data_IF_751303119053
#
_entry.id   IF_751303119053
#
_cell.length_a   1.000
_cell.length_b   1.000
_cell.length_c   1.000
_cell.angle_alpha   90.00
_cell.angle_beta   90.00
_cell.angle_gamma   90.00
#
_symmetry.space_group_name_H-M   'P 1'
#
loop_
_entity.id
_entity.type
_entity.pdbx_description
1 polymer ?
#
# COMPACT_ATOMS: atom_id res chain seq x y z
N UNK A 1 -27.95 20.56 11.45
CA UNK A 1 -27.27 19.19 11.00
C UNK A 1 -28.96 18.21 11.22
N UNK A 2 -29.20 18.42 12.20
CA UNK A 2 -30.60 17.29 12.65
C UNK A 2 -31.53 17.63 11.13
N UNK A 3 -31.78 18.45 10.92
CA UNK A 3 -32.73 18.97 9.60
C UNK A 3 -32.15 18.31 8.26
N UNK A 4 -30.98 18.80 8.47
CA UNK A 4 -29.75 18.74 7.27
C UNK A 4 -29.69 16.68 6.77
N UNK A 5 -30.03 16.04 8.48
CA UNK A 5 -29.52 14.49 7.96
C UNK A 5 -30.83 14.42 7.70
N UNK A 6 -32.29 14.14 8.14
CA UNK A 6 -33.71 14.17 7.61
C UNK A 6 -33.82 14.42 6.53
N UNK A 7 -33.36 15.56 6.18
CA UNK A 7 -33.66 15.86 4.84
C UNK A 7 -32.92 15.06 3.34
N UNK A 8 -31.40 14.59 3.76
CA UNK A 8 -30.30 13.90 3.33
C UNK A 8 -31.33 12.39 2.96
N UNK A 9 -32.01 12.30 4.01
CA UNK A 9 -32.21 10.59 4.57
C UNK A 9 -33.95 10.35 3.34
N UNK A 10 -34.47 11.83 3.58
CA UNK A 10 -35.67 11.68 2.69
C UNK A 10 -35.41 11.72 1.10
N UNK A 11 -34.05 12.42 0.87
CA UNK A 11 -33.70 12.55 -0.74
C UNK A 11 -32.83 11.49 -0.60
N UNK A 12 -31.78 10.74 -0.22
CA UNK A 12 -32.15 8.92 -0.47
C UNK A 12 -32.96 8.17 -0.64
N UNK A 13 -33.85 8.28 0.11
CA UNK A 13 -35.32 7.17 -0.08
C UNK A 13 -35.90 7.67 -1.42
N UNK A 14 -36.12 8.82 -1.77
CA UNK A 14 -36.82 9.28 -2.82
C UNK A 14 -36.12 8.65 -4.38
N UNK A 15 -34.20 9.09 -4.20
CA UNK A 15 -33.72 8.35 -5.29
C UNK A 15 -33.34 7.03 -5.42
N UNK A 16 -33.72 6.53 -4.26
CA UNK A 16 -33.79 4.78 -3.79
C UNK A 16 -35.23 4.28 -5.21
N UNK A 17 -36.06 5.01 -4.58
CA UNK A 17 -37.48 4.42 -5.12
C UNK A 17 -37.62 4.71 -6.38
N UNK A 18 -36.96 5.84 -6.79
CA UNK A 18 -36.97 6.36 -8.39
C UNK A 18 -35.79 5.48 -8.90
N UNK A 19 -34.72 4.92 -8.36
CA UNK A 19 -33.96 4.30 -9.30
C UNK A 19 -34.39 2.96 -9.59
N UNK A 20 -34.68 2.30 -8.34
CA UNK A 20 -35.64 1.05 -8.25
C UNK A 20 -36.56 1.12 -9.32
N UNK A 21 -37.67 1.94 -9.39
CA UNK A 21 -38.75 1.73 -10.42
C UNK A 21 -37.75 2.28 -11.65
N UNK A 22 -36.97 2.71 -12.02
CA UNK A 22 -36.17 2.68 -13.50
C UNK A 22 -35.95 0.89 -13.82
N UNK A 23 -34.67 0.45 -12.87
CA UNK A 23 -34.42 -0.73 -12.89
C UNK A 23 -35.21 -1.85 -12.74
N UNK A 24 -36.60 -1.11 -12.12
CA UNK A 24 -37.49 -3.19 -12.11
C UNK A 24 -38.31 -2.91 -13.08
N UNK A 25 -38.58 -1.41 -13.91
CA UNK A 25 -40.34 -1.32 -14.79
C UNK A 25 -40.37 -0.89 -16.18
N UNK A 26 -38.92 -0.39 -16.40
CA UNK A 26 -38.73 0.47 -17.57
C UNK A 26 -37.66 1.11 -18.32
N UNK A 27 -37.49 -0.06 -18.85
CA UNK A 27 -36.22 0.11 -19.95
C UNK A 27 -36.05 1.44 -21.23
N UNK A 28 -37.04 1.83 -21.72
CA UNK A 28 -37.24 3.42 -22.07
C UNK A 28 -36.12 4.33 -22.01
N UNK A 29 -36.24 4.41 -20.42
CA UNK A 29 -35.88 5.74 -19.28
C UNK A 29 -34.59 5.28 -19.24
N UNK A 30 -33.69 4.22 -19.74
CA UNK A 30 -32.46 4.05 -19.94
C UNK A 30 -31.61 4.68 -20.77
N UNK A 31 -32.70 4.74 -22.18
CA UNK A 31 -31.94 5.71 -23.35
C UNK A 31 -32.07 6.86 -23.09
N UNK A 32 -33.19 7.66 -21.95
CA UNK A 32 -33.18 9.04 -21.98
C UNK A 32 -32.17 9.30 -21.25
N UNK A 33 -30.93 9.00 -20.57
CA UNK A 33 -30.12 9.53 -19.75
C UNK A 33 -30.59 9.91 -18.75
N UNK A 34 -31.74 9.49 -18.11
CA UNK A 34 -32.16 9.63 -16.77
C UNK A 34 -31.70 8.96 -15.28
N UNK A 35 -31.36 7.67 -15.69
CA UNK A 35 -30.55 6.86 -14.98
C UNK A 35 -29.18 7.50 -14.04
N UNK A 36 -27.83 7.96 -14.84
CA UNK A 36 -26.65 8.18 -15.02
C UNK A 36 -27.14 9.52 -14.20
N UNK A 37 -27.67 10.49 -14.61
CA UNK A 37 -28.10 11.79 -13.55
C UNK A 37 -28.72 11.71 -11.76
N UNK A 38 -29.68 10.82 -12.45
CA UNK A 38 -30.45 9.78 -10.60
C UNK A 38 -28.72 9.21 -9.96
N UNK A 39 -27.92 8.04 -10.45
CA UNK A 39 -27.05 7.33 -10.00
C UNK A 39 -26.05 8.81 -9.28
N UNK A 40 -25.82 10.46 -10.20
CA UNK A 40 -24.83 10.93 -9.93
C UNK A 40 -25.58 12.08 -8.59
N UNK A 41 -27.02 11.84 -8.55
CA UNK A 41 -27.47 12.56 -7.46
C UNK A 41 -27.39 11.71 -6.30
N UNK A 42 -27.51 10.71 -6.43
CA UNK A 42 -27.20 9.69 -5.06
C UNK A 42 -26.26 9.26 -4.61
N UNK A 43 -24.96 9.28 -5.71
CA UNK A 43 -23.25 9.36 -4.82
C UNK A 43 -23.35 10.75 -4.27
N UNK A 44 -23.85 11.86 -4.92
CA UNK A 44 -23.80 12.84 -4.28
C UNK A 44 -24.41 13.48 -3.11
N UNK A 45 -25.74 12.44 -2.64
CA UNK A 45 -26.56 12.62 -1.58
C UNK A 45 -25.60 11.72 -0.65
N UNK A 46 -25.08 10.77 -0.77
CA UNK A 46 -24.20 9.77 -0.12
C UNK A 46 -22.92 10.86 0.53
N UNK A 47 -22.31 11.41 -0.30
CA UNK A 47 -21.27 11.24 -0.37
C UNK A 47 -21.40 12.82 0.81
N UNK A 48 -22.37 13.87 0.46
CA UNK A 48 -22.73 14.61 2.16
C UNK A 48 -23.61 14.01 3.15
N UNK A 49 -23.83 13.33 2.96
CA UNK A 49 -24.49 12.60 4.69
C UNK A 49 -23.16 11.59 5.30
N UNK A 50 -21.96 11.33 4.47
CA UNK A 50 -20.76 10.81 4.92
C UNK A 50 -19.90 11.61 5.51
N UNK A 51 -20.05 12.84 4.92
CA UNK A 51 -19.21 14.16 5.53
C UNK A 51 -20.05 14.98 6.79
N UNK A 52 -21.02 14.81 7.18
CA UNK A 52 -22.22 15.25 7.85
C UNK A 52 -22.32 14.71 9.01
N UNK A 53 -22.09 13.06 8.83
CA UNK A 53 -22.21 11.77 10.18
C UNK A 53 -20.29 11.84 10.42
N UNK A 54 -19.64 11.93 9.53
CA UNK A 54 -18.19 12.07 10.19
C UNK A 54 -17.74 13.46 10.87
N UNK A 55 -18.46 14.24 10.62
CA UNK A 55 -17.77 15.62 11.59
C UNK A 55 -18.75 15.52 13.39
N UNK A 56 -19.50 14.58 13.34
CA UNK A 56 -20.26 14.19 14.68
C UNK A 56 -20.45 12.92 15.03
N UNK A 57 -19.88 12.15 15.72
CA UNK A 57 -20.10 10.90 15.51
C UNK A 57 -21.04 10.37 16.78
N UNK A 58 -21.76 10.68 17.14
CA UNK A 58 -22.92 11.10 18.20
C UNK A 58 -24.00 11.73 17.96
N UNK A 59 -24.40 11.81 16.14
CA UNK A 59 -25.52 12.03 16.45
C UNK A 59 -26.87 11.51 16.36
N UNK A 60 -27.54 10.86 17.75
CA UNK A 60 -28.79 10.85 17.92
C UNK A 60 -29.65 11.30 17.14
N UNK A 61 -30.61 10.88 15.82
CA UNK A 61 -32.06 11.41 16.03
C UNK A 61 -33.00 11.26 16.75
N UNK A 62 -33.24 11.11 18.19
CA UNK A 62 -33.89 10.79 19.22
C UNK A 62 -35.44 10.92 18.64
N UNK A 63 -36.64 10.33 19.45
CA UNK A 63 -37.49 10.41 18.96
C UNK A 63 -38.39 8.90 17.82
N UNK A 64 -39.79 8.75 18.31
CA UNK A 64 -39.86 7.47 17.26
C UNK A 64 -40.29 7.84 16.08
N UNK A 65 -40.97 9.27 15.65
CA UNK A 65 -40.76 10.04 14.40
C UNK A 65 -39.75 9.91 13.30
N UNK A 66 -38.82 9.74 13.77
CA UNK A 66 -37.16 10.02 12.95
C UNK A 66 -36.88 7.87 12.61
N UNK A 67 -37.59 7.27 13.14
CA UNK A 67 -37.16 5.88 13.51
C UNK A 67 -36.93 5.50 11.51
N UNK A 68 -37.70 5.92 10.70
CA UNK A 68 -37.08 5.42 9.40
C UNK A 68 -35.80 6.11 8.66
N UNK A 69 -35.89 7.52 9.17
CA UNK A 69 -34.82 8.31 8.54
C UNK A 69 -33.05 7.87 9.30
N UNK A 70 -33.52 7.44 10.28
CA UNK A 70 -32.41 6.51 10.70
C UNK A 70 -31.79 5.30 10.72
N UNK A 71 -33.19 4.24 9.81
CA UNK A 71 -32.83 3.05 9.56
C UNK A 71 -32.10 3.58 8.08
N UNK A 72 -32.55 4.18 7.21
CA UNK A 72 -31.84 5.09 5.96
C UNK A 72 -30.47 5.33 6.04
N UNK A 73 -30.02 6.34 7.08
CA UNK A 73 -29.03 6.91 7.35
C UNK A 73 -28.13 5.25 7.75
N UNK A 74 -28.49 4.72 8.79
CA UNK A 74 -27.39 3.15 8.83
C UNK A 74 -27.39 2.83 7.96
N UNK A 75 -28.63 2.21 6.86
CA UNK A 75 -28.36 1.47 6.16
C UNK A 75 -26.98 1.65 5.07
N UNK A 76 -27.21 3.41 4.40
CA UNK A 76 -26.54 4.21 3.68
C UNK A 76 -25.01 3.82 3.85
N UNK A 77 -25.36 4.54 5.54
CA UNK A 77 -23.27 4.18 5.91
C UNK A 77 -23.00 2.52 5.79
N UNK A 78 -23.73 1.77 5.72
CA UNK A 78 -23.13 0.23 5.89
C UNK A 78 -23.16 -0.30 4.28
N UNK A 79 -23.61 0.73 3.34
CA UNK A 79 -23.63 0.42 1.67
C UNK A 79 -24.38 -0.71 1.85
N UNK A 80 -26.02 -0.75 2.61
CA UNK A 80 -27.03 -2.09 2.34
C UNK A 80 -28.36 -1.27 1.74
N UNK A 81 -28.25 0.06 0.98
CA UNK A 81 -29.38 0.59 0.32
C UNK A 81 -29.66 -0.32 -0.65
N UNK A 82 -30.86 -0.68 -1.30
CA UNK A 82 -31.39 -1.15 -2.51
C UNK A 82 -30.59 -1.13 -3.83
N UNK A 83 -30.66 0.00 -3.81
CA UNK A 83 -29.54 0.71 -4.75
C UNK A 83 -28.13 -0.36 -5.06
N UNK A 84 -27.43 0.68 -3.93
CA UNK A 84 -26.42 -0.82 -3.51
C UNK A 84 -26.03 -2.06 -3.68
N UNK A 85 -26.96 -2.60 -3.04
CA UNK A 85 -26.94 -4.26 -3.28
C UNK A 85 -27.23 -4.36 -4.41
N UNK A 86 -28.07 -3.73 -5.57
CA UNK A 86 -28.06 -3.97 -6.77
C UNK A 86 -26.81 -3.56 -7.87
N UNK A 87 -26.40 -2.94 -6.91
CA UNK A 87 -24.92 -2.47 -7.52
C UNK A 87 -23.71 -3.60 -7.25
N UNK A 88 -23.63 -4.34 -6.14
CA UNK A 88 -23.15 -4.66 -5.88
C UNK A 88 -23.22 -6.54 -6.09
N UNK A 89 -24.66 -6.92 -5.64
CA UNK A 89 -25.12 -8.04 -6.10
C UNK A 89 -25.51 -8.74 -7.62
N UNK A 90 -24.77 -7.85 -8.70
CA UNK A 90 -24.26 -8.27 -9.91
C UNK A 90 -25.39 -9.21 -10.47
N UNK A 91 -26.57 -8.88 -10.51
CA UNK A 91 -27.54 -9.54 -11.54
C UNK A 91 -28.04 -8.50 -12.36
N UNK A 92 -27.19 -8.89 -13.19
CA UNK A 92 -27.10 -8.45 -14.76
C UNK A 92 -25.40 -8.18 -15.31
N UNK A 93 -24.16 -8.77 -14.75
CA UNK A 93 -23.10 -8.75 -15.31
C UNK A 93 -23.08 -9.08 -17.12
N UNK A 94 -24.51 -8.61 -17.66
CA UNK A 94 -23.75 -8.10 -19.10
C UNK A 94 -22.75 -7.24 -18.64
N UNK A 95 -21.59 -7.92 -19.60
CA UNK A 95 -20.23 -6.79 -19.82
C UNK A 95 -20.93 -5.55 -20.09
N UNK A 96 -20.92 -4.91 -19.06
CA UNK A 96 -21.12 -3.07 -19.70
C UNK A 96 -19.74 -2.70 -20.24
N UNK A 97 -19.80 -3.28 -21.67
CA UNK A 97 -18.66 -2.91 -22.52
C UNK A 97 -19.14 -1.06 -22.56
N UNK A 98 -18.58 -0.55 -22.06
CA UNK A 98 -18.28 0.89 -22.11
C UNK A 98 -18.57 1.24 -23.75
N UNK A 99 -19.07 1.84 -24.02
CA UNK A 99 -18.61 2.55 -25.68
C UNK A 99 -17.36 3.20 -25.27
N UNK A 100 -16.51 3.06 -26.64
CA UNK A 100 -15.51 4.06 -26.57
C UNK A 100 -15.55 5.56 -25.66
N UNK A 101 -16.55 6.53 -26.42
CA UNK A 101 -17.07 7.62 -25.82
C UNK A 101 -17.26 7.57 -24.67
N UNK A 102 -17.74 6.83 -23.80
CA UNK A 102 -17.34 6.97 -22.22
C UNK A 102 -16.78 6.42 -22.01
N UNK A 103 -15.62 5.54 -22.55
CA UNK A 103 -14.44 6.19 -21.89
C UNK A 103 -13.43 6.69 -22.26
N UNK A 104 -13.62 7.31 -23.02
CA UNK A 104 -12.98 8.80 -23.53
C UNK A 104 -13.29 9.78 -23.00
N UNK A 105 -14.90 10.06 -22.45
CA UNK A 105 -15.31 11.22 -21.68
C UNK A 105 -14.50 11.55 -20.34
N UNK A 106 -14.67 9.66 -19.69
CA UNK A 106 -13.72 9.70 -18.02
C UNK A 106 -12.49 9.41 -18.43
N UNK A 107 -11.63 9.96 -19.37
CA UNK A 107 -10.10 9.36 -19.77
C UNK A 107 -9.93 11.14 -19.66
N UNK A 108 -10.90 11.85 -20.36
CA UNK A 108 -10.55 13.72 -20.69
C UNK A 108 -10.79 14.26 -19.21
N UNK A 109 -11.96 13.49 -18.42
CA UNK A 109 -12.10 14.49 -16.94
C UNK A 109 -10.83 13.79 -16.12
N UNK A 110 -10.41 12.57 -15.87
CA UNK A 110 -8.59 11.84 -15.97
C UNK A 110 -7.52 12.93 -16.01
N UNK A 111 -7.58 13.07 -17.45
CA UNK A 111 -6.71 14.57 -17.61
C UNK A 111 -7.20 15.30 -17.11
N UNK A 112 -8.24 16.53 -17.28
CA UNK A 112 -8.52 17.19 -16.53
C UNK A 112 -8.01 18.30 -15.54
N UNK A 113 -8.00 16.74 -14.41
CA UNK A 113 -7.45 16.74 -13.14
C UNK A 113 -6.09 16.47 -12.76
N UNK A 114 -5.72 16.02 -13.29
CA UNK A 114 -4.17 15.28 -13.80
C UNK A 114 -3.33 15.65 -14.70
N UNK A 115 -2.13 16.92 -14.35
CA UNK A 115 -1.84 17.82 -15.20
C UNK A 115 -0.91 16.65 -15.94
N UNK A 116 -0.53 16.97 -17.08
CA UNK A 116 0.31 16.30 -17.55
C UNK A 116 2.17 16.36 -17.53
N UNK A 117 2.22 17.91 -16.81
CA UNK A 117 3.23 18.36 -16.75
C UNK A 117 3.86 17.96 -15.49
N UNK A 118 2.74 17.67 -14.72
CA UNK A 118 3.21 17.13 -12.89
C UNK A 118 3.56 15.41 -13.41
N UNK A 119 2.86 14.38 -14.01
CA UNK A 119 3.20 13.63 -14.45
C UNK A 119 4.79 13.38 -15.16
N UNK A 120 4.79 14.31 -16.05
CA UNK A 120 6.46 14.33 -16.85
C UNK A 120 7.16 14.58 -15.58
N UNK A 121 7.21 15.98 -14.65
CA UNK A 121 8.49 15.99 -13.93
C UNK A 121 8.57 15.33 -13.06
N UNK A 122 7.23 14.27 -12.70
CA UNK A 122 7.56 13.39 -11.11
C UNK A 122 8.15 11.83 -12.09
N UNK A 123 8.10 11.72 -13.48
CA UNK A 123 8.85 11.19 -13.91
C UNK A 123 10.26 11.22 -14.20
N UNK A 124 10.79 12.38 -14.74
CA UNK A 124 11.74 12.89 -14.64
C UNK A 124 12.39 12.71 -13.40
N UNK A 125 11.59 13.28 -12.55
CA UNK A 125 12.29 13.18 -11.28
C UNK A 125 13.18 12.20 -10.86
N UNK A 126 11.81 11.03 -10.68
CA UNK A 126 11.91 9.56 -10.37
C UNK A 126 13.45 9.04 -11.48
N UNK A 127 13.37 9.58 -12.24
CA UNK A 127 14.66 8.39 -13.17
C UNK A 127 15.74 8.73 -13.20
N UNK A 128 15.88 10.58 -12.62
CA UNK A 128 17.22 11.13 -12.17
C UNK A 128 17.49 10.76 -10.56
N UNK A 129 17.04 10.13 -10.02
CA UNK A 129 16.90 9.24 -8.74
C UNK A 129 17.99 8.30 -8.95
N UNK A 130 17.11 7.28 -9.79
CA UNK A 130 17.72 5.72 -10.37
C UNK A 130 19.48 6.19 -11.33
N UNK A 131 19.62 7.22 -11.77
CA UNK A 131 20.64 7.58 -12.68
C UNK A 131 21.87 8.35 -11.81
N UNK A 132 21.33 9.14 -10.96
CA UNK A 132 21.86 9.55 -9.69
C UNK A 132 22.49 8.25 -8.40
N UNK A 133 21.69 7.30 -8.53
CA UNK A 133 22.35 5.85 -7.19
C UNK A 133 22.96 4.82 -8.31
N UNK A 134 23.02 4.92 -9.56
CA UNK A 134 23.61 4.08 -10.38
C UNK A 134 23.30 2.99 -10.55
N UNK A 135 24.06 1.30 -10.83
CA UNK A 135 23.10 0.13 -10.92
C UNK A 135 22.76 -0.14 -9.70
N UNK A 136 21.46 -0.72 -10.30
CA UNK A 136 20.55 -1.46 -9.58
C UNK A 136 20.63 -3.02 -9.70
N UNK A 137 19.97 -3.50 -8.37
CA UNK A 137 19.62 -5.22 -8.61
C UNK A 137 19.06 -5.79 -9.64
N UNK A 138 19.17 -6.90 -10.56
CA UNK A 138 17.85 -7.13 -11.29
C UNK A 138 17.13 -7.28 -10.72
N UNK A 139 16.91 -7.75 -9.70
CA UNK A 139 15.41 -8.21 -8.66
C UNK A 139 15.02 -7.01 -7.88
N UNK A 140 15.58 -6.05 -7.91
CA UNK A 140 15.07 -4.76 -7.92
C UNK A 140 14.39 -3.69 -9.09
N UNK A 141 15.01 -4.07 -10.32
CA UNK A 141 14.79 -3.27 -11.56
C UNK A 141 13.39 -3.09 -11.83
N UNK A 142 12.60 -4.07 -12.07
CA UNK A 142 11.20 -4.01 -12.14
C UNK A 142 10.33 -3.20 -11.51
N UNK A 143 10.84 -3.93 -9.52
CA UNK A 143 9.85 -2.49 -9.05
C UNK A 143 10.44 -1.53 -8.93
N UNK A 144 11.12 -1.12 -9.37
CA UNK A 144 11.56 0.53 -9.02
C UNK A 144 11.03 1.08 -10.65
N UNK A 145 10.70 0.19 -11.57
CA UNK A 145 10.21 0.87 -12.37
C UNK A 145 8.67 1.50 -12.30
N UNK A 146 8.05 0.16 -11.37
CA UNK A 146 6.59 0.48 -10.97
C UNK A 146 5.99 0.95 -9.82
N UNK A 147 7.33 1.66 -8.96
CA UNK A 147 7.30 2.71 -7.97
C UNK A 147 7.46 3.83 -8.81
N UNK A 148 8.22 4.10 -10.06
CA UNK A 148 8.50 5.44 -10.69
C UNK A 148 6.99 5.38 -11.23
N UNK A 149 6.37 4.64 -11.89
CA UNK A 149 4.87 5.09 -12.61
C UNK A 149 3.95 4.98 -11.37
N UNK A 150 3.79 4.61 -10.01
CA UNK A 150 3.31 4.67 -8.82
C UNK A 150 3.08 5.99 -8.13
N UNK A 151 4.46 6.83 -8.81
CA UNK A 151 4.46 8.03 -7.78
C UNK A 151 4.14 9.25 -9.23
N UNK A 152 4.31 8.88 -10.16
CA UNK A 152 3.97 9.56 -11.10
C UNK A 152 2.72 9.79 -10.99
N UNK A 153 1.76 9.06 -10.89
CA UNK A 153 0.34 8.82 -11.09
C UNK A 153 -0.08 8.80 -9.44
N UNK A 154 0.33 9.85 -8.56
CA UNK A 154 0.20 10.00 -7.36
C UNK A 154 -0.70 8.93 -6.38
N UNK A 155 0.05 7.85 -6.94
CA UNK A 155 -0.61 6.56 -5.72
C UNK A 155 0.57 6.21 -5.06
N UNK A 156 0.17 7.09 -3.99
CA UNK A 156 1.55 7.04 -2.94
C UNK A 156 1.68 6.02 -2.09
N UNK A 157 0.69 5.50 -1.82
CA UNK A 157 0.21 4.15 -0.84
C UNK A 157 1.19 2.88 -2.12
N UNK A 158 0.71 2.96 -2.80
CA UNK A 158 1.46 1.95 -3.55
C UNK A 158 2.64 1.81 -4.01
N UNK A 159 3.26 3.24 -4.05
CA UNK A 159 5.12 3.49 -3.64
C UNK A 159 5.33 3.15 -2.14
N UNK A 160 4.78 2.93 -1.18
CA UNK A 160 5.52 2.35 -0.33
C UNK A 160 5.07 0.62 -0.25
N UNK A 161 3.81 0.68 -0.81
CA UNK A 161 4.02 -1.19 -0.72
C UNK A 161 5.01 -1.95 -1.54
N UNK A 162 5.43 -1.45 -2.89
CA UNK A 162 5.89 -2.04 -4.02
C UNK A 162 8.03 -1.32 -3.24
N UNK A 163 8.07 -0.44 -2.60
CA UNK A 163 8.77 0.06 -2.05
C UNK A 163 9.37 -1.24 -0.64
N UNK A 164 8.38 -1.36 0.10
CA UNK A 164 8.62 -2.71 0.68
C UNK A 164 8.87 -4.09 0.19
N UNK A 165 8.72 -4.23 -0.69
CA UNK A 165 8.57 -5.89 -1.92
C UNK A 165 10.25 -5.38 -2.48
N UNK A 166 9.93 -4.27 -3.21
CA UNK A 166 11.87 -4.72 -3.64
C UNK A 166 12.81 -4.86 -2.69
N UNK A 167 12.68 -4.10 -1.35
CA UNK A 167 13.01 -4.24 -0.28
C UNK A 167 13.24 -5.86 -0.56
N UNK A 168 12.47 -6.32 0.73
CA UNK A 168 12.55 -7.59 0.87
C UNK A 168 13.07 -8.80 -0.28
N UNK A 169 12.44 -8.37 -1.50
CA UNK A 169 12.88 -9.08 -2.44
C UNK A 169 14.53 -9.39 -2.53
N UNK A 170 15.23 -7.66 -2.79
CA UNK A 170 16.41 -7.78 -3.08
C UNK A 170 17.24 -8.09 -1.66
N UNK A 171 16.63 -8.19 -0.72
CA UNK A 171 17.55 -8.47 0.67
C UNK A 171 17.28 -9.89 1.18
N UNK A 172 16.58 -10.73 0.65
CA UNK A 172 16.37 -12.29 0.32
C UNK A 172 17.62 -12.50 -0.49
N UNK A 173 17.62 -12.02 -1.65
CA UNK A 173 18.56 -12.34 -2.75
C UNK A 173 19.83 -12.56 -2.33
N UNK A 174 20.14 -11.16 -2.09
CA UNK A 174 21.22 -11.09 -1.36
C UNK A 174 21.55 -12.28 0.28
N UNK A 175 20.99 -12.60 1.09
CA UNK A 175 20.88 -13.28 1.65
C UNK A 175 21.39 -14.53 1.90
N UNK A 176 20.82 -14.95 0.19
CA UNK A 176 21.09 -16.33 -0.32
C UNK A 176 22.52 -16.49 -0.10
N UNK A 177 22.79 -15.22 -1.29
CA UNK A 177 24.21 -14.85 -1.60
C UNK A 177 25.47 -14.75 -0.68
N UNK A 178 24.78 -14.47 0.52
CA UNK A 178 26.08 -14.53 1.41
C UNK A 178 25.57 -15.52 2.21
N UNK A 179 25.04 -16.81 2.34
CA UNK A 179 24.50 -17.77 2.67
C UNK A 179 24.29 -17.68 4.09
N UNK A 180 23.73 -16.33 4.15
CA UNK A 180 23.16 -16.50 5.88
C UNK A 180 21.58 -16.85 5.56
N UNK A 181 20.98 -17.72 4.67
CA UNK A 181 20.19 -18.49 4.40
C UNK A 181 20.45 -20.07 5.14
N UNK A 182 21.76 -20.61 4.52
CA UNK A 182 22.19 -21.56 5.40
C UNK A 182 22.35 -21.59 7.32
N UNK A 183 21.97 -22.03 8.36
CA UNK A 183 22.36 -21.68 9.11
C UNK A 183 23.32 -22.08 9.97
N UNK A 184 24.08 -23.14 9.44
CA UNK A 184 25.44 -23.81 9.45
C UNK A 184 26.45 -23.18 8.39
N UNK A 185 26.20 -22.11 7.78
CA UNK A 185 27.43 -21.56 7.25
C UNK A 185 28.14 -20.82 7.83
N UNK A 186 29.66 -20.21 7.46
CA UNK A 186 30.02 -19.70 8.01
C UNK A 186 30.18 -18.31 8.79
N UNK A 187 28.85 -17.79 7.44
CA UNK A 187 28.55 -16.29 7.93
C UNK A 187 27.23 -16.36 8.87
N UNK A 188 26.43 -17.04 9.05
CA UNK A 188 26.00 -17.89 9.86
C UNK A 188 26.20 -17.51 11.03
N UNK A 189 27.44 -18.49 11.40
CA UNK A 189 27.94 -18.63 12.56
C UNK A 189 28.41 -17.73 12.63
N UNK A 190 28.91 -16.64 12.05
CA UNK A 190 30.25 -15.41 12.64
C UNK A 190 28.94 -14.69 13.06
N UNK A 191 27.95 -14.21 12.21
CA UNK A 191 26.17 -13.04 12.66
C UNK A 191 25.77 -13.76 13.57
N UNK A 192 25.80 -14.83 13.83
CA UNK A 192 25.61 -15.66 15.36
C UNK A 192 26.40 -14.99 16.91
N UNK A 193 27.60 -15.54 16.43
CA UNK A 193 28.50 -15.22 17.46
C UNK A 193 28.48 -13.77 17.56
N UNK A 194 28.94 -13.29 16.51
CA UNK A 194 28.41 -11.23 17.17
C UNK A 194 27.20 -11.24 17.90
N UNK A 195 26.23 -11.90 17.29
CA UNK A 195 25.14 -10.99 17.92
C UNK A 195 24.74 -11.54 19.72
N UNK A 196 25.49 -12.73 19.72
CA UNK A 196 25.87 -13.43 21.24
C UNK A 196 26.96 -12.31 21.81
N UNK A 197 27.55 -12.09 21.35
CA UNK A 197 28.68 -11.49 22.08
C UNK A 197 28.39 -9.91 22.69
N UNK A 198 27.73 -9.39 21.08
CA UNK A 198 27.30 -7.89 21.39
C UNK A 198 26.27 -7.51 22.83
N UNK A 199 27.45 -6.40 23.23
CA UNK A 199 26.72 -6.02 24.76
C UNK A 199 25.79 -5.31 24.58
N UNK A 200 25.77 -4.44 23.70
CA UNK A 200 24.39 -3.42 23.20
C UNK A 200 22.96 -3.95 22.85
N UNK A 201 23.17 -4.85 22.74
CA UNK A 201 21.74 -5.93 22.62
C UNK A 201 20.91 -6.38 23.81
N UNK A 202 19.86 -5.88 24.18
CA UNK A 202 19.50 -6.28 25.44
C UNK A 202 18.62 -7.73 25.18
N UNK A 203 18.55 -8.52 26.12
CA UNK A 203 17.84 -10.04 26.17
C UNK A 203 16.96 -10.34 25.45
N UNK A 204 16.43 -9.51 25.08
CA UNK A 204 15.21 -9.58 24.37
C UNK A 204 15.17 -9.23 23.06
N UNK A 205 15.82 -8.58 22.09
CA UNK A 205 16.09 -8.24 20.86
C UNK A 205 17.45 -9.57 20.90
N UNK A 206 18.07 -9.58 21.77
CA UNK A 206 18.96 -10.76 21.28
C UNK A 206 18.28 -12.28 20.79
N UNK A 207 17.32 -12.66 21.93
CA UNK A 207 16.36 -13.72 21.96
C UNK A 207 15.92 -13.59 20.16
N UNK A 208 15.11 -12.36 19.89
CA UNK A 208 14.22 -12.47 18.65
C UNK A 208 15.20 -12.83 17.51
N UNK A 209 16.58 -11.94 17.45
CA UNK A 209 17.79 -12.42 16.40
C UNK A 209 18.08 -13.85 16.32
N UNK A 210 18.14 -14.25 17.16
CA UNK A 210 18.77 -15.16 17.38
C UNK A 210 17.81 -16.74 17.44
N UNK A 211 16.57 -15.89 17.28
CA UNK A 211 15.57 -17.64 17.63
C UNK A 211 15.49 -17.79 15.74
N UNK A 212 15.45 -18.67 15.75
CA UNK A 212 15.03 -19.74 14.60
C UNK A 212 13.63 -19.09 14.87
N UNK A 213 13.10 -19.14 13.58
CA UNK A 213 11.73 -18.65 13.64
C UNK A 213 11.11 -19.36 13.93
N UNK A 214 10.42 -19.30 14.85
CA UNK A 214 9.51 -20.69 15.39
C UNK A 214 8.56 -21.59 14.22
N UNK A 215 8.67 -20.97 13.04
CA UNK A 215 8.48 -21.60 11.95
C UNK A 215 9.70 -23.04 11.64
N UNK A 216 10.71 -23.00 11.64
CA UNK A 216 12.08 -23.63 11.38
C UNK A 216 11.88 -24.83 12.43
N UNK A 217 11.24 -24.81 13.89
CA UNK A 217 10.75 -25.83 14.19
C UNK A 217 9.47 -26.84 14.47
N UNK A 218 8.65 -26.34 13.19
CA UNK A 218 7.93 -27.19 13.10
C UNK A 218 7.58 -27.77 11.65
N UNK A 219 8.74 -27.84 11.10
CA UNK A 219 9.06 -28.83 9.83
C UNK A 219 10.14 -29.91 10.04
N UNK A 220 9.63 -30.63 11.01
CA UNK A 220 10.04 -32.04 11.35
C UNK A 220 9.11 -33.19 10.52
N UNK A 221 8.05 -32.38 9.59
CA UNK A 221 7.11 -33.13 8.85
C UNK A 221 7.45 -32.88 7.40
N UNK A 222 7.51 -34.27 6.91
CA UNK A 222 7.73 -34.42 5.34
C UNK A 222 7.92 -33.42 4.44
N UNK A 223 9.18 -33.08 3.78
CA UNK A 223 9.18 -31.90 2.89
C UNK A 223 8.57 -31.84 1.72
N UNK A 224 7.38 -32.35 1.93
CA UNK A 224 6.57 -31.98 0.50
C UNK A 224 5.43 -31.11 0.47
N UNK A 225 5.47 -30.53 1.45
CA UNK A 225 4.39 -29.47 1.52
C UNK A 225 5.47 -27.84 1.58
N UNK A 226 6.45 -27.71 1.74
CA UNK A 226 7.02 -26.45 2.51
C UNK A 226 6.82 -25.32 1.42
N UNK A 227 5.88 -24.29 1.38
CA UNK A 227 5.42 -23.27 0.45
C UNK A 227 6.82 -22.56 0.79
N UNK A 228 7.11 -21.19 -0.36
CA UNK A 228 8.50 -20.55 0.01
C UNK A 228 8.29 -19.55 0.93
N UNK A 229 7.40 -19.57 1.39
CA UNK A 229 7.06 -18.69 2.77
C UNK A 229 7.24 -19.27 4.07
N UNK A 230 7.73 -20.32 4.25
CA UNK A 230 7.76 -21.32 5.74
C UNK A 230 9.28 -21.14 6.17
N UNK A 231 10.42 -20.58 5.02
CA UNK A 231 11.50 -20.29 5.34
C UNK A 231 12.47 -18.88 5.41
N UNK A 232 11.40 -17.90 4.85
CA UNK A 232 11.85 -16.80 4.82
C UNK A 232 12.33 -15.94 6.74
N UNK A 233 13.37 -15.46 6.72
CA UNK A 233 13.28 -14.68 8.48
C UNK A 233 12.69 -13.35 7.61
N UNK A 234 12.10 -13.17 8.73
CA UNK A 234 11.02 -11.49 8.65
C UNK A 234 12.07 -10.59 8.17
N UNK A 235 11.45 -9.78 7.70
CA UNK A 235 12.42 -8.19 7.05
C UNK A 235 12.98 -7.50 7.86
N UNK A 236 12.54 -7.57 9.05
CA UNK A 236 13.16 -7.23 10.66
C UNK A 236 14.74 -8.13 10.64
N UNK A 237 14.77 -9.45 10.53
CA UNK A 237 15.54 -10.18 11.07
C UNK A 237 16.45 -10.35 9.42
N UNK A 238 16.28 -10.15 8.71
CA UNK A 238 17.18 -10.13 7.07
C UNK A 238 17.90 -8.94 7.58
N UNK A 239 17.19 -7.74 7.71
CA UNK A 239 17.96 -6.07 7.91
C UNK A 239 18.86 -6.22 8.99
N UNK A 240 18.46 -7.05 10.00
CA UNK A 240 19.64 -6.87 10.85
C UNK A 240 20.98 -7.94 10.95
N UNK A 241 20.63 -9.07 10.52
CA UNK A 241 21.68 -10.16 10.52
C UNK A 241 22.57 -9.62 9.05
N UNK A 242 22.05 -9.23 7.95
CA UNK A 242 23.06 -8.72 7.17
C UNK A 242 23.61 -7.75 7.69
N UNK A 243 22.99 -6.66 7.91
CA UNK A 243 24.15 -5.71 8.69
C UNK A 243 24.95 -6.09 10.05
N UNK A 244 24.83 -7.38 10.24
CA UNK A 244 25.58 -7.72 11.31
C UNK A 244 27.31 -8.02 10.31
N UNK A 245 27.02 -8.26 9.41
CA UNK A 245 28.51 -8.47 8.52
C UNK A 245 28.91 -7.15 8.13
N UNK A 246 30.59 -7.34 8.89
CA UNK A 246 31.40 -6.18 8.71
C UNK A 246 31.46 -5.15 7.17
N UNK A 247 30.81 -6.02 6.06
CA UNK A 247 31.12 -5.33 4.87
C UNK A 247 30.18 -4.15 4.67
N UNK A 248 28.71 -5.03 5.49
CA UNK A 248 27.11 -4.01 5.74
C UNK A 248 27.18 -3.29 6.86
N UNK A 249 27.77 -3.66 7.51
CA UNK A 249 27.64 -2.75 8.91
C UNK A 249 28.73 -1.77 8.88
N UNK A 250 30.11 -1.33 7.94
CA UNK A 250 30.69 -0.18 7.22
C UNK A 250 29.79 0.35 6.20
N UNK A 251 28.70 -0.32 5.57
CA UNK A 251 28.33 0.31 4.50
C UNK A 251 27.16 1.74 4.83
N UNK A 252 27.68 2.61 3.86
CA UNK A 252 26.93 4.15 4.15
C UNK A 252 26.32 4.47 2.89
N UNK A 253 24.90 5.01 3.29
CA UNK A 253 23.94 5.36 2.37
C UNK A 253 24.23 6.88 2.32
N UNK A 254 23.98 7.76 1.34
CA UNK A 254 24.08 9.22 1.45
C UNK A 254 22.66 9.48 1.48
N UNK A 255 22.39 10.43 2.46
CA UNK A 255 21.41 10.97 2.85
C UNK A 255 20.82 12.42 2.56
N UNK A 256 20.22 13.09 2.09
CA UNK A 256 19.51 14.28 1.68
C UNK A 256 19.46 15.49 2.80
N UNK A 257 20.14 15.01 4.18
CA UNK A 257 19.92 16.28 5.09
C UNK A 257 21.10 16.07 5.92
N UNK A 258 21.33 14.76 6.39
CA UNK A 258 23.16 14.86 6.94
C UNK A 258 24.63 14.01 6.76
N UNK A 259 24.19 13.85 5.49
CA UNK A 259 25.85 13.76 5.04
C UNK A 259 25.47 11.96 4.61
N UNK A 260 26.54 11.14 5.49
CA UNK A 260 26.19 9.53 5.41
C UNK A 260 25.91 8.81 6.32
N UNK A 261 24.50 8.31 5.92
CA UNK A 261 24.29 7.58 7.72
C UNK A 261 24.40 5.87 7.18
N UNK A 262 24.67 5.05 8.43
CA UNK A 262 24.35 3.61 8.34
C UNK A 262 23.59 3.01 7.60
N UNK A 263 23.74 2.05 6.71
CA UNK A 263 22.50 1.13 6.29
C UNK A 263 21.59 0.69 6.61
N UNK A 264 22.10 0.14 7.77
CA UNK A 264 20.82 -0.31 9.00
C UNK A 264 19.81 0.51 9.04
N UNK A 265 20.13 1.96 9.49
CA UNK A 265 19.43 3.10 10.08
C UNK A 265 18.21 3.56 8.57
N UNK A 266 18.73 3.28 7.39
CA UNK A 266 18.12 3.55 5.92
C UNK A 266 17.24 2.11 6.24
N UNK A 267 17.46 1.04 5.96
CA UNK A 267 16.69 0.11 6.09
C UNK A 267 15.52 0.08 6.78
N UNK A 268 16.13 0.33 8.26
CA UNK A 268 14.95 -0.01 8.97
C UNK A 268 13.64 1.30 8.67
N UNK A 269 14.49 2.33 8.51
CA UNK A 269 13.19 3.49 8.49
C UNK A 269 12.66 3.78 7.25
N UNK A 270 12.81 2.69 6.10
CA UNK A 270 12.09 2.47 5.13
C UNK A 270 10.98 1.45 5.80
N UNK A 271 11.34 -0.14 6.09
CA UNK A 271 10.73 -0.94 7.07
C UNK A 271 9.84 -0.02 7.92
N UNK A 272 10.18 0.77 8.75
CA UNK A 272 8.73 1.52 9.96
C UNK A 272 8.09 2.46 9.14
N UNK A 273 8.36 3.14 8.07
CA UNK A 273 7.85 4.03 7.18
C UNK A 273 6.49 3.33 6.48
N UNK A 274 7.12 2.16 5.79
CA UNK A 274 6.15 1.21 4.87
C UNK A 274 5.15 0.73 5.56
N UNK A 275 5.83 -0.06 6.78
CA UNK A 275 4.14 -0.56 8.11
C UNK A 275 3.19 0.76 8.51
N UNK A 276 3.84 1.86 8.90
CA UNK A 276 3.19 2.89 9.94
C UNK A 276 2.24 3.05 8.42
N UNK A 277 2.66 3.52 7.57
CA UNK A 277 1.39 3.94 5.78
C UNK A 277 0.15 2.36 5.50
N UNK A 278 1.33 1.37 5.57
CA UNK A 278 0.32 -0.01 5.33
C UNK A 278 -0.72 -0.44 6.17
N UNK A 279 -0.60 0.17 7.55
CA UNK A 279 -1.39 -0.02 8.58
C UNK A 279 -2.38 1.17 8.76
N UNK A 280 -2.12 2.08 7.97
CA UNK A 280 -3.15 3.07 8.53
C UNK A 280 -3.01 4.38 9.37
N UNK A 281 -1.50 3.91 9.80
CA UNK A 281 -1.06 4.76 11.17
C UNK A 281 -1.02 6.18 10.46
N UNK A 282 0.14 6.43 9.09
CA UNK A 282 -0.15 7.61 8.97
C UNK A 282 -0.40 7.53 7.22
N UNK A 283 -0.76 8.72 6.92
CA UNK A 283 -0.95 9.18 5.21
C UNK A 283 0.09 9.17 4.56
N UNK A 284 0.11 8.66 3.31
CA UNK A 284 1.13 8.90 2.51
C UNK A 284 0.97 10.02 1.62
N UNK A 285 1.96 10.82 1.36
CA UNK A 285 1.91 12.21 1.00
C UNK A 285 3.01 11.86 -0.31
N UNK A 286 3.11 13.47 -1.25
CA UNK A 286 4.15 13.39 -2.20
C UNK A 286 5.68 13.55 -1.81
N UNK A 287 5.42 13.95 -0.77
CA UNK A 287 6.82 14.33 -0.52
C UNK A 287 7.37 13.17 0.08
N UNK A 288 6.75 12.35 1.23
CA UNK A 288 6.98 11.76 2.29
C UNK A 288 7.34 10.29 0.92
N UNK A 289 6.54 10.11 -0.16
CA UNK A 289 6.79 8.80 -0.53
C UNK A 289 8.23 9.13 -1.97
N UNK A 290 8.73 10.44 -2.39
CA UNK A 290 9.68 11.06 -2.84
C UNK A 290 10.73 10.46 -1.97
N UNK A 291 10.91 11.13 -0.97
CA UNK A 291 11.84 10.41 0.01
C UNK A 291 12.26 8.94 0.10
N UNK A 292 11.00 8.44 0.44
CA UNK A 292 11.14 7.04 0.68
C UNK A 292 11.68 5.93 -0.71
N UNK A 293 11.44 6.40 -1.92
CA UNK A 293 11.68 6.06 -3.24
C UNK A 293 13.48 6.43 -3.06
N UNK A 294 13.88 7.85 -2.73
CA UNK A 294 15.20 8.09 -2.74
C UNK A 294 15.94 7.36 -1.52
N UNK A 295 15.33 7.01 -0.53
CA UNK A 295 16.09 6.14 0.74
C UNK A 295 16.41 4.62 -0.17
N UNK A 296 15.05 4.49 -0.62
CA UNK A 296 14.94 2.76 -1.23
C UNK A 296 16.21 2.81 -2.23
N UNK A 297 16.24 3.35 -3.35
CA UNK A 297 17.07 2.87 -4.40
C UNK A 297 18.71 3.21 -4.19
N UNK A 298 18.80 4.31 -3.08
CA UNK A 298 20.16 4.27 -2.74
C UNK A 298 20.68 3.29 -1.73
N UNK A 299 19.77 2.52 -0.88
CA UNK A 299 19.93 1.82 -0.24
C UNK A 299 20.24 0.16 -0.91
N UNK A 300 19.41 0.11 -2.15
CA UNK A 300 19.43 -1.20 -2.99
C UNK A 300 20.31 -1.21 -3.56
N UNK A 301 20.98 -0.11 -3.99
CA UNK A 301 22.63 0.39 -4.95
C UNK A 301 23.39 -0.01 -3.86
N UNK A 302 23.90 0.26 -2.40
CA UNK A 302 24.76 0.46 -1.71
C UNK A 302 24.76 -1.31 -1.20
N UNK A 303 23.58 -2.23 -1.24
CA UNK A 303 23.62 -3.56 -0.73
C UNK A 303 24.24 -3.87 -1.96
N UNK A 304 24.01 -4.02 -2.82
CA UNK A 304 24.09 -4.45 -4.51
C UNK A 304 25.44 -4.12 -4.75
N UNK A 305 26.30 -3.07 -4.43
CA UNK A 305 27.94 -3.14 -4.49
C UNK A 305 28.64 -3.82 -3.35
N UNK A 306 28.02 -3.49 -2.32
CA UNK A 306 28.76 -4.43 -1.22
C UNK A 306 28.62 -6.02 -1.73
N UNK A 307 27.63 -6.79 -1.69
CA UNK A 307 27.34 -8.01 -2.58
C UNK A 307 28.25 -8.29 -3.42
N UNK A 308 28.24 -7.42 -4.67
CA UNK A 308 29.10 -7.65 -5.89
C UNK A 308 30.66 -7.93 -5.30
N UNK A 309 31.27 -6.95 -4.33
CA UNK A 309 32.97 -7.35 -3.91
C UNK A 309 32.93 -8.19 -3.51
N UNK A 310 32.00 -8.96 -2.50
CA UNK A 310 32.71 -9.87 -1.38
C UNK A 310 32.27 -11.51 -2.79
N UNK A 311 32.08 -11.10 -3.75
CA UNK A 311 31.80 -12.37 -4.29
C UNK A 311 32.98 -12.56 -5.43
N UNK A 312 34.22 -11.50 -5.53
CA UNK A 312 35.32 -11.44 -6.62
C UNK A 312 36.60 -11.78 -5.63
#
# INVERSE_FOLDING_TARGET
MKHDLLRLAATLQDLTDEILGILLLDSEAWKEGLLPSLLDAYEEAQRELRVLVHDDAEVALPGPENEKARATIQRALLGELPVDLMLSEGHGRESFEFSDSEVEAVAQDFLSWYSHYDYARAKLGGASLVLAAGALPEEASGFVGEILECYAFQRYVAVYALARVAMEATLRAVYVREGLANPDSDASRRVRERIESSADLDKGKRKGLLSRSAYARRSGSELSDLTLDDFSPRLFQMIQRLCFLDAYAAATVASGFSGREPLLGVLERIRQRGNSILHGNRTADRESARAMMRDLIRALHVVHEVSARDAR
#
